data_IF_296708404468
#
_entry.id   IF_296708404468
#
_cell.length_a   1.000
_cell.length_b   1.000
_cell.length_c   1.000
_cell.angle_alpha   90.00
_cell.angle_beta   90.00
_cell.angle_gamma   90.00
#
_symmetry.space_group_name_H-M   'P 1'
#
loop_
_entity.id
_entity.type
_entity.pdbx_description
1 polymer ?
#
# COMPACT_ATOMS: atom_id res chain seq x y z
N UNK A 1 -36.50 -20.51 2.77
CA UNK A 1 -35.29 -19.43 2.78
C UNK A 1 -34.54 -19.54 1.37
N UNK A 2 -33.80 -18.43 1.19
CA UNK A 2 -33.43 -17.47 0.09
C UNK A 2 -32.41 -18.61 -0.41
N UNK A 3 -32.25 -18.35 -1.62
CA UNK A 3 -30.57 -19.06 -2.60
C UNK A 3 -29.93 -18.12 -2.73
N UNK A 4 -28.82 -18.45 -1.96
CA UNK A 4 -27.63 -16.95 -1.70
C UNK A 4 -26.33 -17.80 -2.21
N UNK A 5 -25.73 -17.05 -2.87
CA UNK A 5 -24.40 -17.71 -3.18
C UNK A 5 -23.09 -16.86 -2.64
N UNK A 6 -22.51 -17.65 -1.59
CA UNK A 6 -21.32 -17.12 -1.15
C UNK A 6 -20.22 -17.28 -1.68
N UNK A 7 -19.75 -16.48 -2.46
CA UNK A 7 -18.52 -16.30 -3.00
C UNK A 7 -17.05 -16.17 -2.46
N UNK A 8 -16.20 -17.08 -2.19
CA UNK A 8 -14.89 -16.67 -1.36
C UNK A 8 -14.06 -15.86 -2.80
N UNK A 9 -13.06 -15.15 -1.92
CA UNK A 9 -11.80 -14.77 -3.07
C UNK A 9 -10.82 -14.07 -1.71
N UNK A 10 -9.62 -14.12 -2.59
CA UNK A 10 -8.42 -13.86 -2.10
C UNK A 10 -7.47 -13.17 -2.55
N UNK A 11 -7.34 -12.01 -1.77
CA UNK A 11 -6.34 -10.62 -1.96
C UNK A 11 -4.91 -10.83 -1.78
N UNK A 12 -4.80 -10.48 -3.15
CA UNK A 12 -3.04 -10.81 -3.68
C UNK A 12 -1.99 -9.85 -2.22
N UNK A 13 -2.76 -8.64 -1.34
CA UNK A 13 -2.29 -8.18 -0.22
C UNK A 13 -0.74 -7.76 -0.65
N UNK A 14 -0.57 -7.08 -2.14
CA UNK A 14 1.14 -6.70 -2.91
C UNK A 14 1.74 -6.28 -1.98
N UNK A 15 1.61 -5.43 -0.89
CA UNK A 15 2.50 -4.50 0.16
C UNK A 15 3.19 -5.54 0.90
N UNK A 16 2.20 -6.32 1.80
CA UNK A 16 2.69 -7.65 2.90
C UNK A 16 3.04 -8.68 2.58
N UNK A 17 2.63 -9.12 1.12
CA UNK A 17 2.77 -10.48 0.43
C UNK A 17 4.43 -9.99 0.18
N UNK A 18 5.02 -8.86 -0.69
CA UNK A 18 5.83 -8.51 -1.10
C UNK A 18 7.16 -8.51 0.30
N UNK A 19 6.50 -7.68 1.72
CA UNK A 19 7.20 -7.95 2.66
C UNK A 19 7.76 -9.32 3.14
N UNK A 20 6.83 -10.09 3.23
CA UNK A 20 7.20 -12.15 3.69
C UNK A 20 8.04 -12.39 3.35
N UNK A 21 8.16 -11.95 1.42
CA UNK A 21 8.78 -13.16 0.69
C UNK A 21 10.09 -12.22 0.41
N UNK A 22 10.60 -10.97 0.73
CA UNK A 22 11.71 -10.69 1.20
C UNK A 22 12.26 -11.22 2.14
N UNK A 23 11.60 -10.68 3.37
CA UNK A 23 12.22 -11.47 4.69
C UNK A 23 12.48 -13.09 4.17
N UNK A 24 11.67 -13.59 3.78
CA UNK A 24 12.11 -15.59 3.44
C UNK A 24 13.48 -15.00 2.47
N UNK A 25 13.37 -14.43 1.68
CA UNK A 25 14.94 -14.63 0.66
C UNK A 25 16.09 -13.97 1.59
N UNK A 26 15.82 -13.52 2.86
CA UNK A 26 16.90 -12.88 3.25
C UNK A 26 17.38 -13.93 4.28
N UNK A 27 16.33 -14.78 4.94
CA UNK A 27 16.57 -15.68 5.38
C UNK A 27 17.12 -16.84 5.21
N UNK A 28 16.74 -17.30 3.81
CA UNK A 28 17.60 -18.51 3.13
C UNK A 28 18.77 -18.10 2.67
N UNK A 29 19.53 -17.14 2.22
CA UNK A 29 20.27 -16.19 1.95
C UNK A 29 20.29 -15.99 0.20
N UNK A 30 19.00 -15.67 0.30
CA UNK A 30 18.95 -15.65 -1.49
C UNK A 30 18.78 -14.02 -1.59
N UNK A 31 19.26 -13.53 -3.39
CA UNK A 31 19.61 -12.25 -3.82
C UNK A 31 18.04 -11.41 -3.36
N UNK A 32 18.36 -9.91 -2.77
CA UNK A 32 17.36 -9.08 -2.76
C UNK A 32 16.25 -8.97 -4.20
N UNK A 33 15.22 -8.57 -3.73
CA UNK A 33 14.56 -8.62 -5.05
C UNK A 33 14.84 -7.23 -5.70
N UNK A 34 16.11 -6.11 -5.73
CA UNK A 34 16.90 -5.45 -6.34
C UNK A 34 17.60 -6.13 -7.51
N UNK A 35 18.39 -6.79 -6.26
CA UNK A 35 19.70 -7.85 -7.47
C UNK A 35 18.69 -9.00 -7.94
N UNK A 36 17.63 -9.81 -7.95
CA UNK A 36 17.29 -10.53 -9.02
C UNK A 36 16.52 -9.71 -9.66
N UNK A 37 15.19 -8.63 -9.61
CA UNK A 37 14.83 -8.21 -10.45
C UNK A 37 13.45 -8.42 -10.33
N UNK A 38 12.68 -7.47 -11.26
CA UNK A 38 11.17 -7.70 -10.90
C UNK A 38 10.45 -8.77 -11.65
N UNK A 39 11.05 -9.85 -12.68
CA UNK A 39 10.26 -10.63 -13.09
C UNK A 39 11.15 -11.85 -12.13
N UNK A 40 12.07 -11.81 -12.17
CA UNK A 40 12.47 -13.16 -11.15
C UNK A 40 11.83 -12.95 -9.18
N UNK A 41 11.54 -11.73 -8.79
CA UNK A 41 11.03 -11.55 -7.97
C UNK A 41 9.23 -12.03 -8.19
N UNK A 42 8.82 -11.68 -9.00
CA UNK A 42 7.45 -12.20 -9.34
C UNK A 42 6.70 -13.65 -8.83
N UNK A 43 7.91 -14.06 -9.85
CA UNK A 43 8.31 -15.58 -9.65
C UNK A 43 8.16 -16.16 -8.40
N UNK A 44 8.80 -15.83 -7.59
CA UNK A 44 8.87 -15.89 -6.14
C UNK A 44 7.71 -15.73 -5.34
N UNK A 45 7.17 -14.82 -5.22
CA UNK A 45 5.97 -14.36 -5.23
C UNK A 45 4.89 -15.83 -5.38
N UNK A 46 4.49 -15.77 -6.28
CA UNK A 46 3.67 -16.94 -7.33
C UNK A 46 3.98 -17.83 -6.23
N UNK A 47 5.31 -18.68 -6.43
CA UNK A 47 5.95 -19.65 -5.58
C UNK A 47 5.60 -19.67 -3.92
N UNK A 48 5.21 -18.67 -3.59
CA UNK A 48 4.62 -18.09 -2.03
C UNK A 48 3.23 -18.08 -2.31
N UNK A 49 2.15 -17.51 -3.19
CA UNK A 49 0.96 -18.06 -3.13
C UNK A 49 1.09 -19.48 -3.53
N UNK A 50 1.51 -20.06 -4.42
CA UNK A 50 1.29 -21.63 -4.44
C UNK A 50 1.39 -22.33 -3.33
N UNK A 51 2.55 -22.20 -2.23
CA UNK A 51 2.80 -22.50 -1.14
C UNK A 51 1.50 -22.48 0.35
N UNK A 52 1.26 -21.23 0.33
CA UNK A 52 0.18 -20.63 1.79
C UNK A 52 -0.64 -20.15 1.28
N UNK A 53 -1.22 -19.81 -0.02
CA UNK A 53 -2.70 -19.59 -0.85
C UNK A 53 -3.71 -20.51 -0.65
N UNK A 54 -3.23 -22.09 -0.16
CA UNK A 54 -4.35 -23.21 0.02
C UNK A 54 -4.24 -23.29 1.75
N UNK A 55 -3.75 -22.51 1.98
CA UNK A 55 -3.91 -22.92 3.73
C UNK A 55 -5.34 -22.26 4.16
N UNK A 56 -4.96 -20.66 4.24
CA UNK A 56 -6.57 -20.35 4.99
C UNK A 56 -8.07 -20.32 4.12
N UNK A 57 -7.90 -21.12 2.60
CA UNK A 57 -9.12 -21.88 2.50
C UNK A 57 -9.62 -23.13 2.99
N UNK A 58 -8.12 -23.91 3.34
CA UNK A 58 -8.44 -24.87 4.11
C UNK A 58 -8.50 -24.81 5.41
N UNK A 59 -8.38 -23.58 5.92
CA UNK A 59 -8.79 -23.27 7.86
C UNK A 59 -10.50 -22.56 7.82
N UNK A 60 -10.34 -22.00 6.65
CA UNK A 60 -12.06 -21.67 6.37
C UNK A 60 -12.92 -22.86 6.26
N UNK A 61 -12.68 -24.17 5.54
CA UNK A 61 -12.99 -25.06 5.16
C UNK A 61 -13.48 -25.85 6.39
N UNK A 62 -12.57 -25.66 7.05
CA UNK A 62 -12.42 -26.30 8.72
C UNK A 62 -13.60 -25.78 9.57
N UNK A 63 -13.51 -24.62 9.81
CA UNK A 63 -14.37 -23.70 10.47
C UNK A 63 -15.49 -24.05 10.06
N UNK A 64 -16.10 -24.60 9.00
CA UNK A 64 -17.34 -24.98 8.15
C UNK A 64 -17.99 -23.61 7.70
N UNK A 65 -17.46 -22.84 6.92
CA UNK A 65 -17.72 -21.49 6.43
C UNK A 65 -18.25 -22.60 4.69
N UNK A 66 -19.46 -22.00 4.60
CA UNK A 66 -20.40 -22.61 3.33
C UNK A 66 -20.27 -21.68 1.85
N UNK A 67 -19.33 -21.63 1.85
CA UNK A 67 -18.78 -20.76 0.57
C UNK A 67 -18.72 -21.87 -0.95
N UNK A 68 -19.28 -21.55 -1.76
CA UNK A 68 -19.06 -22.41 -2.72
C UNK A 68 -17.46 -21.86 -3.35
N UNK A 69 -16.96 -22.86 -2.95
CA UNK A 69 -15.28 -22.96 -3.20
C UNK A 69 -15.06 -23.12 -4.58
N UNK A 70 -16.17 -23.89 -5.21
CA UNK A 70 -15.82 -23.81 -6.71
C UNK A 70 -15.46 -22.34 -7.28
N UNK A 71 -16.03 -21.38 -6.97
CA UNK A 71 -15.42 -20.18 -7.57
C UNK A 71 -14.73 -18.91 -6.70
N UNK A 72 -14.42 -19.67 -5.97
CA UNK A 72 -13.36 -18.81 -5.09
C UNK A 72 -11.73 -18.48 -6.26
N UNK A 73 -12.48 -16.65 -6.11
CA UNK A 73 -11.34 -15.96 -7.03
C UNK A 73 -9.76 -15.61 -6.25
N UNK A 74 -9.01 -14.87 -6.98
CA UNK A 74 -7.51 -14.32 -7.05
C UNK A 74 -7.94 -13.34 -7.33
N UNK A 75 -7.36 -12.12 -6.58
CA UNK A 75 -7.47 -10.75 -7.52
C UNK A 75 -6.32 -10.43 -8.52
N UNK A 76 -5.20 -11.38 -8.28
CA UNK A 76 -4.23 -11.35 -9.43
C UNK A 76 -4.45 -11.93 -10.68
N UNK A 77 -5.54 -12.76 -10.60
CA UNK A 77 -5.70 -13.62 -11.40
C UNK A 77 -5.87 -13.04 -13.04
N UNK A 78 -5.27 -13.68 -14.07
CA UNK A 78 -4.82 -13.17 -15.84
C UNK A 78 -3.83 -11.93 -15.57
N UNK A 79 -2.83 -11.66 -14.43
CA UNK A 79 -1.87 -10.33 -14.75
C UNK A 79 -1.10 -11.15 -15.56
N UNK A 80 -0.23 -10.10 -16.06
CA UNK A 80 0.91 -10.37 -16.93
C UNK A 80 2.05 -11.29 -16.15
N UNK A 81 2.23 -12.26 -16.37
CA UNK A 81 3.52 -13.48 -15.64
C UNK A 81 2.69 -14.50 -15.05
N UNK A 82 1.03 -14.20 -14.76
CA UNK A 82 0.24 -15.05 -14.08
C UNK A 82 0.84 -16.94 -14.56
N UNK A 83 1.29 -17.47 -13.78
CA UNK A 83 1.43 -19.18 -13.83
C UNK A 83 0.20 -19.43 -14.57
N UNK A 84 0.27 -21.11 -15.65
CA UNK A 84 -1.31 -21.60 -16.01
C UNK A 84 -2.04 -22.02 -14.21
N UNK A 85 -2.93 -22.03 -14.64
CA UNK A 85 -4.06 -21.94 -13.43
C UNK A 85 -4.47 -20.52 -12.38
N UNK A 86 -3.55 -19.54 -13.32
CA UNK A 86 -4.26 -18.80 -12.41
C UNK A 86 -4.89 -17.60 -13.65
N UNK A 87 -5.76 -18.42 -14.65
CA UNK A 87 -6.24 -17.75 -15.16
C UNK A 87 -7.66 -16.92 -14.75
N UNK A 88 -7.90 -15.77 -15.56
CA UNK A 88 -8.72 -14.51 -14.79
C UNK A 88 -8.85 -13.33 -15.71
N UNK A 89 -9.77 -12.65 -15.22
CA UNK A 89 -10.22 -11.31 -15.90
C UNK A 89 -9.90 -10.11 -14.66
N UNK A 90 -9.31 -10.46 -13.67
CA UNK A 90 -9.46 -9.79 -13.09
C UNK A 90 -8.45 -8.23 -13.13
N UNK A 91 -7.44 -8.11 -13.55
CA UNK A 91 -6.69 -7.78 -14.38
C UNK A 91 -6.95 -6.83 -14.81
N UNK A 92 -7.43 -7.53 -16.61
CA UNK A 92 -8.20 -6.25 -17.56
C UNK A 92 -9.55 -5.62 -17.23
N UNK A 93 -9.96 -6.10 -15.87
CA UNK A 93 -11.63 -5.35 -15.76
C UNK A 93 -10.78 -4.37 -14.71
N UNK A 94 -9.76 -4.32 -13.48
CA UNK A 94 -9.37 -2.90 -12.94
C UNK A 94 -8.81 -2.30 -14.00
N UNK A 95 -8.12 -2.64 -14.84
CA UNK A 95 -7.39 -2.08 -15.84
C UNK A 95 -8.05 -1.11 -16.52
N UNK A 96 -9.44 -1.74 -17.10
CA UNK A 96 -10.62 -0.91 -17.80
C UNK A 96 -11.26 -0.15 -17.34
N UNK A 97 -11.43 -0.43 -15.79
CA UNK A 97 -12.04 0.74 -14.66
C UNK A 97 -11.24 1.64 -14.30
N UNK A 98 -9.90 1.50 -14.64
CA UNK A 98 -9.29 2.61 -14.15
C UNK A 98 -9.22 3.65 -15.53
N UNK A 99 -9.15 2.94 -16.69
CA UNK A 99 -8.89 3.68 -17.93
C UNK A 99 -9.96 4.50 -18.02
N UNK A 100 -11.11 4.02 -17.48
CA UNK A 100 -12.83 4.34 -18.00
C UNK A 100 -13.26 5.78 -16.95
N UNK A 101 -12.13 5.50 -15.29
CA UNK A 101 -12.59 6.30 -14.95
C UNK A 101 -11.20 7.79 -15.27
N UNK A 102 -10.01 7.68 -16.25
CA UNK A 102 -9.32 8.37 -16.35
C UNK A 102 -10.07 9.58 -17.59
N UNK A 103 -10.94 8.84 -18.31
CA UNK A 103 -11.39 9.11 -19.31
C UNK A 103 -12.73 10.40 -19.04
N UNK A 104 -12.93 9.79 -17.47
CA UNK A 104 -14.10 10.95 -16.81
C UNK A 104 -13.68 11.76 -16.10
N UNK A 105 -12.75 12.33 -16.18
CA UNK A 105 -12.01 13.04 -15.74
C UNK A 105 -11.97 12.74 -13.93
N UNK A 106 -12.26 11.18 -13.50
CA UNK A 106 -12.40 10.94 -12.24
C UNK A 106 -10.97 11.04 -11.54
N UNK A 107 -10.04 10.95 -12.23
CA UNK A 107 -8.92 10.47 -11.67
C UNK A 107 -7.68 11.28 -12.38
N UNK A 108 -6.73 12.08 -11.57
CA UNK A 108 -5.65 12.68 -12.29
C UNK A 108 -4.49 12.61 -11.49
N UNK A 109 -3.40 12.41 -12.36
CA UNK A 109 -1.70 12.64 -11.35
C UNK A 109 -1.59 13.47 -11.00
N UNK A 110 -1.48 13.36 -9.17
CA UNK A 110 -0.74 14.51 -8.81
C UNK A 110 0.30 14.34 -7.90
N UNK A 111 0.88 14.85 -7.43
CA UNK A 111 1.62 14.78 -6.11
C UNK A 111 1.33 15.26 -4.85
N UNK A 112 1.11 13.94 -3.43
CA UNK A 112 0.51 14.06 -2.25
C UNK A 112 1.41 13.66 -1.12
N UNK A 113 1.38 14.35 -0.19
CA UNK A 113 2.04 13.58 1.39
C UNK A 113 1.13 12.45 1.56
N UNK A 114 2.36 11.46 1.52
CA UNK A 114 2.26 10.32 2.21
C UNK A 114 2.76 9.50 2.71
N UNK A 115 2.54 8.77 4.06
CA UNK A 115 3.45 8.02 4.72
C UNK A 115 4.40 7.21 4.10
N UNK A 116 5.81 7.30 4.59
CA UNK A 116 6.59 6.49 3.75
C UNK A 116 7.13 5.70 4.69
N UNK A 117 7.62 4.28 4.64
CA UNK A 117 8.81 3.29 4.94
C UNK A 117 10.14 3.09 4.48
N UNK A 118 11.19 4.07 4.70
CA UNK A 118 12.08 4.07 3.91
C UNK A 118 13.46 2.85 4.40
N UNK A 119 12.55 1.74 4.76
CA UNK A 119 13.54 0.31 5.16
C UNK A 119 13.05 -0.53 3.71
N UNK A 120 11.72 -0.29 3.91
CA UNK A 120 11.14 -1.04 2.36
C UNK A 120 10.87 -0.51 1.21
N UNK A 121 11.11 0.86 1.41
CA UNK A 121 10.76 1.92 0.51
C UNK A 121 9.15 1.47 -0.32
N UNK A 122 8.40 1.92 0.35
CA UNK A 122 7.26 1.72 0.03
C UNK A 122 6.29 2.83 0.45
N UNK A 123 5.17 3.36 0.02
CA UNK A 123 4.21 4.04 0.57
C UNK A 123 3.17 2.73 1.53
N UNK A 124 2.64 3.58 3.12
CA UNK A 124 2.05 2.92 4.11
C UNK A 124 1.14 3.20 4.49
N UNK A 125 0.19 2.54 4.80
CA UNK A 125 -1.81 3.70 5.17
C UNK A 125 -1.41 4.33 6.32
N UNK A 126 -2.13 5.04 6.61
CA UNK A 126 -2.33 5.44 7.94
C UNK A 126 -2.52 4.56 8.85
N UNK A 127 -3.00 3.54 8.89
CA UNK A 127 -3.12 2.61 9.96
C UNK A 127 -1.99 2.34 10.36
N UNK A 128 -1.23 1.58 10.15
CA UNK A 128 0.70 0.92 10.12
C UNK A 128 1.60 2.25 10.51
N UNK A 129 0.98 3.56 10.76
CA UNK A 129 2.06 4.42 11.35
C UNK A 129 1.62 4.36 12.74
N UNK A 130 3.02 4.11 13.32
CA UNK A 130 2.96 3.90 15.11
C UNK A 130 3.94 5.91 15.42
N UNK A 131 2.67 6.40 16.31
CA UNK A 131 3.35 7.73 16.65
C UNK A 131 4.20 7.46 17.78
N UNK A 132 5.68 7.70 17.51
CA UNK A 132 6.38 7.42 18.69
C UNK A 132 7.28 8.76 19.39
N UNK A 133 7.20 9.65 20.61
CA UNK A 133 7.95 10.67 21.10
C UNK A 133 9.66 10.62 20.99
N UNK A 134 9.74 11.67 20.31
CA UNK A 134 11.27 11.27 20.02
C UNK A 134 11.79 12.87 20.29
N UNK A 135 12.76 13.10 21.11
CA UNK A 135 13.38 14.58 20.97
C UNK A 135 13.42 14.80 19.64
N UNK A 136 12.83 16.34 19.53
CA UNK A 136 12.60 16.98 18.61
C UNK A 136 13.41 18.70 18.65
N UNK A 137 12.99 19.31 17.73
CA UNK A 137 13.10 21.19 17.72
C UNK A 137 12.53 21.41 16.79
N UNK A 138 11.88 22.28 16.94
CA UNK A 138 10.64 23.41 15.74
C UNK A 138 11.92 24.36 15.43
N UNK A 139 11.94 23.93 13.85
CA UNK A 139 12.90 24.39 13.14
C UNK A 139 12.27 26.26 12.16
N UNK A 140 12.80 27.43 12.55
CA UNK A 140 12.27 28.26 12.17
C UNK A 140 13.02 28.81 11.00
N UNK A 141 12.51 28.56 9.34
CA UNK A 141 13.04 29.72 8.70
C UNK A 141 12.65 30.62 7.98
N UNK A 142 13.46 31.58 7.48
CA UNK A 142 12.87 33.29 7.49
C UNK A 142 13.28 33.61 5.95
N UNK A 143 12.30 33.20 4.93
CA UNK A 143 12.40 34.01 3.76
C UNK A 143 12.14 35.24 3.22
N UNK A 144 12.65 35.65 2.81
CA UNK A 144 12.73 37.37 2.33
C UNK A 144 11.54 37.61 1.13
N UNK A 145 10.69 38.57 1.84
CA UNK A 145 9.29 38.61 0.70
C UNK A 145 9.62 38.97 -0.68
N UNK A 146 8.94 38.93 -1.59
CA UNK A 146 9.38 39.74 -2.72
C UNK A 146 8.69 40.91 -2.88
N UNK A 147 10.06 41.45 -3.44
CA UNK A 147 9.98 42.96 -3.87
C UNK A 147 10.47 44.13 -2.13
N UNK A 148 11.34 42.95 -1.09
CA UNK A 148 11.81 43.58 -0.24
C UNK A 148 10.99 44.24 0.92
N UNK A 149 9.82 43.92 0.97
CA UNK A 149 8.57 43.84 1.81
C UNK A 149 8.99 43.46 3.23
N UNK A 150 8.48 44.53 4.31
CA UNK A 150 8.81 43.53 5.47
C UNK A 150 7.21 43.58 6.08
N UNK A 151 7.58 43.02 7.41
CA UNK A 151 6.34 42.46 8.49
C UNK A 151 6.26 42.49 9.70
N UNK A 152 5.56 42.81 10.47
CA UNK A 152 6.07 42.70 12.34
C UNK A 152 5.16 41.27 12.56
N UNK A 153 6.42 40.32 12.93
CA UNK A 153 5.67 39.05 13.52
C UNK A 153 5.31 39.21 14.83
N UNK A 154 4.13 39.24 15.57
CA UNK A 154 3.87 39.33 16.68
C UNK A 154 3.47 37.98 17.65
N UNK A 155 4.15 37.49 18.56
CA UNK A 155 3.66 36.53 19.51
C UNK A 155 3.18 37.03 20.57
N UNK A 156 1.97 36.50 20.80
CA UNK A 156 0.99 36.40 21.93
C UNK A 156 1.33 35.13 23.28
N UNK A 157 0.77 35.54 24.29
CA UNK A 157 0.63 34.38 25.06
C UNK A 157 -0.21 34.01 24.97
N UNK A 158 -1.06 32.97 25.74
CA UNK A 158 -2.61 32.78 26.29
C UNK A 158 -3.68 34.03 26.66
N UNK A 159 -3.25 34.42 27.64
CA UNK A 159 -3.68 35.77 27.95
C UNK A 159 -3.93 36.88 26.76
N UNK A 160 -3.14 36.80 25.77
CA UNK A 160 -3.39 37.52 24.50
C UNK A 160 -2.01 38.99 25.01
N UNK A 161 -1.20 38.55 25.72
CA UNK A 161 0.11 39.83 25.80
C UNK A 161 1.14 39.75 24.71
N UNK A 162 1.74 40.46 24.21
CA UNK A 162 2.91 40.13 23.10
C UNK A 162 3.90 40.06 24.15
N UNK A 163 4.21 38.98 23.77
CA UNK A 163 5.81 38.22 23.94
C UNK A 163 7.05 38.30 23.47
N UNK A 164 6.76 38.92 21.61
CA UNK A 164 7.57 38.91 21.04
C UNK A 164 7.37 39.65 19.96
N UNK A 165 8.03 40.51 19.67
CA UNK A 165 7.72 41.57 18.27
C UNK A 165 8.87 41.93 17.56
N UNK A 166 9.29 41.06 16.29
CA UNK A 166 10.60 41.47 15.57
C UNK A 166 9.66 41.70 13.98
N UNK A 167 10.90 42.74 13.72
CA UNK A 167 10.20 43.19 12.31
C UNK A 167 11.22 42.43 10.92
#
# INVERSE_FOLDING_TARGET
GFDTLWQPGQDHAGIATQMVVERKLAEDGEPSRREMGREAFVEKVWEWKKHSGGTIINQLKRLGASCDWSRNAFTMSGAPGAPEGEEGNFHDAVIKVFVDMYHKGQIYRGKRLVNWDPHFETAISDLEVENVETPGAMWHFKYPLAGGETYTYVERDADGNVVLEEE
#
